data_IF_746894168933
#
_entry.id   IF_746894168933
#
_cell.length_a   1.000
_cell.length_b   1.000
_cell.length_c   1.000
_cell.angle_alpha   90.00
_cell.angle_beta   90.00
_cell.angle_gamma   90.00
#
_symmetry.space_group_name_H-M   'P 1'
#
loop_
_entity.id
_entity.type
_entity.pdbx_description
1 polymer ?
#
# COMPACT_ATOMS: atom_id res chain seq x y z
N UNK A 1 -3.87 -9.93 25.53
CA UNK A 1 -3.21 -9.92 23.96
C UNK A 1 -4.27 -10.50 22.67
N UNK A 2 -5.41 -9.67 21.67
CA UNK A 2 -5.68 -10.88 20.93
C UNK A 2 -4.77 -11.61 19.99
N UNK A 3 -4.96 -12.72 20.02
CA UNK A 3 -4.31 -13.67 19.33
C UNK A 3 -4.28 -13.22 17.70
N UNK A 4 -3.10 -13.40 17.03
CA UNK A 4 -2.84 -13.38 15.59
C UNK A 4 -3.63 -13.84 14.48
N UNK A 5 -4.50 -13.09 13.84
CA UNK A 5 -5.48 -13.86 12.82
C UNK A 5 -4.62 -13.29 11.45
N UNK A 6 -4.64 -14.82 10.88
CA UNK A 6 -4.08 -14.70 10.03
C UNK A 6 -4.96 -15.00 8.35
N UNK A 7 -4.83 -14.17 7.24
CA UNK A 7 -5.99 -14.57 6.06
C UNK A 7 -5.36 -14.66 5.42
N UNK A 8 -5.38 -15.49 4.11
CA UNK A 8 -4.51 -15.70 3.00
C UNK A 8 -5.85 -16.40 2.16
N UNK A 9 -5.68 -15.71 0.65
CA UNK A 9 -6.13 -15.87 -0.10
C UNK A 9 -5.57 -16.00 -1.66
N UNK A 10 -5.94 -16.33 -2.81
CA UNK A 10 -5.27 -15.70 -4.09
C UNK A 10 -6.39 -15.79 -5.36
N UNK A 11 -5.94 -15.62 -6.66
CA UNK A 11 -6.96 -15.38 -7.36
C UNK A 11 -6.18 -15.07 -8.88
N UNK A 12 -6.72 -15.95 -10.43
CA UNK A 12 -5.85 -15.93 -11.14
C UNK A 12 -6.28 -14.38 -11.96
N UNK A 13 -5.09 -14.01 -12.19
CA UNK A 13 -5.81 -12.13 -13.13
C UNK A 13 -5.16 -12.70 -14.46
N UNK A 14 -6.20 -12.13 -15.59
CA UNK A 14 -5.97 -12.20 -16.61
C UNK A 14 -5.21 -11.21 -17.27
N UNK A 15 -3.69 -11.09 -16.69
CA UNK A 15 -2.80 -9.73 -16.97
C UNK A 15 -1.20 -10.46 -16.60
N UNK A 16 -0.44 -10.17 -17.47
CA UNK A 16 0.80 -10.45 -17.24
C UNK A 16 1.33 -9.98 -15.89
N UNK A 17 2.21 -10.09 -15.19
CA UNK A 17 2.57 -10.19 -13.93
C UNK A 17 3.00 -8.66 -13.70
N UNK A 18 4.01 -8.20 -14.90
CA UNK A 18 4.30 -6.88 -14.41
C UNK A 18 2.97 -6.01 -14.74
N UNK A 19 2.21 -6.05 -15.28
CA UNK A 19 1.28 -5.10 -15.78
C UNK A 19 0.21 -5.63 -13.77
N UNK A 20 -0.21 -6.54 -13.65
CA UNK A 20 -0.21 -6.68 -12.02
C UNK A 20 0.78 -6.03 -10.92
N UNK A 21 1.90 -6.01 -10.78
CA UNK A 21 2.63 -5.25 -10.29
C UNK A 21 2.17 -4.00 -10.45
N UNK A 22 2.56 -3.52 -11.40
CA UNK A 22 2.22 -1.56 -11.32
C UNK A 22 1.07 -1.15 -11.13
N UNK A 23 -0.08 -2.34 -11.43
CA UNK A 23 -1.25 -1.95 -10.55
C UNK A 23 -1.13 -2.10 -8.86
N UNK A 24 -0.56 -2.75 -7.94
CA UNK A 24 -0.70 -3.30 -6.37
C UNK A 24 0.79 -2.80 -5.80
N UNK A 25 1.45 -2.81 -6.95
CA UNK A 25 2.81 -2.28 -5.64
C UNK A 25 3.45 -0.57 -5.51
N UNK A 26 2.51 -0.32 -6.75
CA UNK A 26 2.89 1.22 -6.90
C UNK A 26 1.78 1.92 -5.86
N UNK A 27 2.76 2.91 -4.80
CA UNK A 27 1.96 3.64 -4.26
C UNK A 27 1.67 4.55 -4.78
N UNK A 28 0.43 4.37 -5.70
CA UNK A 28 -0.15 5.40 -6.29
C UNK A 28 -0.86 6.83 -5.42
N UNK A 29 -1.10 7.74 -5.55
CA UNK A 29 -2.11 8.82 -4.96
C UNK A 29 -3.34 8.13 -4.69
N UNK A 30 -4.03 7.26 -5.07
CA UNK A 30 -5.03 6.43 -4.94
C UNK A 30 -4.80 5.13 -5.85
N UNK A 31 -4.99 3.95 -4.99
CA UNK A 31 -5.23 2.90 -5.45
C UNK A 31 -6.83 2.78 -5.52
N UNK A 32 -6.96 2.38 -6.73
CA UNK A 32 -8.63 1.80 -7.02
C UNK A 32 -8.90 0.56 -6.62
N UNK A 33 -8.07 -0.40 -6.16
CA UNK A 33 -8.24 -1.78 -5.76
C UNK A 33 -8.28 -1.87 -4.43
N UNK A 34 -7.35 -1.09 -4.00
CA UNK A 34 -7.67 -1.30 -2.42
C UNK A 34 -8.70 0.00 -1.57
N UNK A 35 -9.00 0.89 -2.55
CA UNK A 35 -9.66 2.10 -1.71
C UNK A 35 -8.89 2.47 -1.03
N UNK A 36 -8.10 3.27 -1.23
CA UNK A 36 -7.32 3.57 -0.29
C UNK A 36 -6.33 4.86 -1.32
N UNK A 37 -5.70 6.13 -0.37
CA UNK A 37 -4.72 7.29 -0.90
C UNK A 37 -3.92 6.86 -0.37
N UNK A 38 -2.71 7.00 -0.38
CA UNK A 38 -1.21 7.19 -0.45
C UNK A 38 -0.88 8.20 -0.32
N UNK A 39 -0.15 8.69 0.89
CA UNK A 39 0.65 9.78 1.13
C UNK A 39 2.59 9.67 1.94
N UNK A 40 2.95 10.00 0.54
CA UNK A 40 4.49 9.21 0.72
C UNK A 40 5.60 10.48 0.82
N UNK A 41 5.79 10.81 2.45
CA UNK A 41 7.12 11.45 2.65
C UNK A 41 8.17 11.64 1.43
N UNK A 42 8.23 11.29 0.65
CA UNK A 42 9.80 10.74 -0.35
C UNK A 42 8.75 10.33 -1.52
N UNK A 43 8.97 11.29 -2.61
CA UNK A 43 8.54 11.14 -3.99
C UNK A 43 9.07 10.35 -4.81
N UNK A 44 10.74 9.65 -4.36
CA UNK A 44 11.17 8.51 -4.89
C UNK A 44 10.34 7.61 -5.42
N UNK A 45 10.92 6.62 -6.69
CA UNK A 45 10.50 5.54 -6.48
C UNK A 45 10.34 4.88 -5.30
N UNK A 46 9.05 3.73 -5.03
CA UNK A 46 8.75 2.93 -3.41
C UNK A 46 9.81 1.94 -3.60
N UNK A 47 10.28 1.62 -2.54
CA UNK A 47 11.22 0.22 -2.53
C UNK A 47 10.96 0.04 -0.93
N UNK A 48 11.89 -0.82 -0.52
CA UNK A 48 11.82 -1.56 1.33
C UNK A 48 12.31 -0.06 1.91
N UNK A 49 11.83 0.12 2.99
CA UNK A 49 12.01 0.92 3.70
C UNK A 49 11.10 2.87 3.69
N UNK A 50 10.54 2.66 2.29
CA UNK A 50 9.21 3.45 1.91
C UNK A 50 8.37 3.45 3.28
N UNK A 51 8.26 4.92 3.46
CA UNK A 51 7.02 5.11 4.66
C UNK A 51 5.99 5.95 3.94
N UNK A 52 4.57 5.32 4.47
CA UNK A 52 3.53 6.40 3.82
C UNK A 52 2.40 6.24 5.06
N UNK A 53 1.51 7.30 4.65
CA UNK A 53 0.08 6.98 5.39
C UNK A 53 -0.96 6.50 4.52
N UNK A 54 -1.79 5.86 4.76
CA UNK A 54 -2.83 5.21 3.92
C UNK A 54 -4.16 5.66 4.61
N UNK A 55 -4.82 6.37 3.60
CA UNK A 55 -5.66 7.04 4.13
C UNK A 55 -7.16 6.38 3.29
N UNK A 56 -8.44 6.03 4.12
CA UNK A 56 -9.11 5.13 3.06
C UNK A 56 -10.18 6.02 2.20
N UNK A 57 -11.00 5.80 1.15
CA UNK A 57 -10.75 6.28 0.21
C UNK A 57 -9.68 7.41 -0.84
N UNK A 58 -10.48 8.36 -1.65
CA UNK A 58 -9.68 9.13 -1.98
C UNK A 58 -9.62 10.68 -1.17
N UNK A 59 -8.38 11.24 -1.32
CA UNK A 59 -8.09 12.44 -0.76
C UNK A 59 -7.63 12.80 -2.27
N UNK A 60 -8.42 14.50 -1.16
CA UNK A 60 -8.14 15.49 -2.56
C UNK A 60 -6.55 16.12 -2.86
N UNK A 61 -6.02 16.27 -3.48
CA UNK A 61 -4.92 16.79 -3.71
C UNK A 61 -4.68 18.31 -2.93
N UNK A 62 -3.24 18.02 -1.53
CA UNK A 62 -3.14 18.86 -0.71
C UNK A 62 -3.18 18.75 0.53
N UNK A 63 -4.64 18.13 0.46
CA UNK A 63 -5.48 17.94 1.71
C UNK A 63 -4.55 16.72 2.93
N UNK A 64 -4.49 17.25 3.95
CA UNK A 64 -3.65 16.41 5.09
C UNK A 64 -3.97 15.32 6.08
N UNK A 65 -3.81 13.91 5.23
CA UNK A 65 -4.36 13.02 5.98
C UNK A 65 -5.10 12.91 7.60
N UNK A 66 -6.37 12.30 8.03
CA UNK A 66 -6.90 12.76 9.03
C UNK A 66 -6.01 12.31 10.33
N UNK A 67 -6.30 12.77 11.31
CA UNK A 67 -5.51 12.29 12.50
C UNK A 67 -6.18 10.85 12.82
N UNK A 68 -5.35 9.84 12.95
CA UNK A 68 -5.81 8.48 13.09
C UNK A 68 -5.82 7.12 12.06
N UNK A 69 -4.81 8.13 10.90
CA UNK A 69 -4.80 7.37 9.15
C UNK A 69 -3.79 5.98 9.49
N UNK A 70 -4.01 5.28 8.94
CA UNK A 70 -2.75 4.13 9.48
C UNK A 70 -1.50 4.45 8.95
N UNK A 71 -0.70 4.23 9.53
CA UNK A 71 1.39 4.21 8.66
C UNK A 71 1.77 3.24 8.15
N UNK A 72 1.97 3.04 7.22
CA UNK A 72 2.79 1.95 6.26
C UNK A 72 4.11 2.48 6.70
N UNK A 73 4.99 1.02 6.21
CA UNK A 73 6.14 1.10 6.04
C UNK A 73 6.24 -0.68 4.92
N UNK A 74 7.06 -0.36 3.88
CA UNK A 74 7.46 -1.34 2.96
C UNK A 74 8.39 -2.38 3.71
N UNK A 75 8.07 -3.41 3.84
CA UNK A 75 9.26 -4.07 4.54
C UNK A 75 10.00 -5.35 3.95
N UNK A 76 9.23 -5.37 2.40
CA UNK A 76 9.88 -6.55 1.80
C UNK A 76 9.67 -5.72 0.31
N UNK A 77 10.05 -6.01 -0.85
CA UNK A 77 10.38 -5.45 -1.88
C UNK A 77 11.30 -5.84 -2.98
N UNK A 78 10.31 -7.24 -3.63
CA UNK A 78 10.94 -7.96 -4.64
C UNK A 78 10.54 -8.18 -5.96
N UNK A 79 10.89 -6.71 -7.27
CA UNK A 79 10.36 -6.73 -8.14
C UNK A 79 9.42 -7.82 -8.85
N UNK A 80 8.52 -7.40 -9.66
CA UNK A 80 7.72 -8.41 -10.15
C UNK A 80 7.10 -9.88 -9.23
N UNK A 81 7.67 -9.73 -8.27
CA UNK A 81 6.97 -10.90 -7.49
C UNK A 81 6.75 -10.71 -5.92
N UNK A 82 6.92 -9.96 -5.33
CA UNK A 82 6.58 -9.70 -3.71
C UNK A 82 6.62 -8.08 -3.35
N UNK A 83 5.91 -7.66 -2.33
CA UNK A 83 5.79 -6.67 -2.01
C UNK A 83 4.59 -7.07 -0.44
N UNK A 84 5.41 -6.73 0.50
CA UNK A 84 5.08 -6.40 2.26
C UNK A 84 5.47 -5.35 2.79
N UNK A 85 3.84 -4.50 3.15
CA UNK A 85 3.98 -3.70 4.06
C UNK A 85 3.66 -4.06 5.47
N UNK A 86 4.08 -3.21 6.81
CA UNK A 86 3.79 -3.42 7.74
C UNK A 86 3.07 -2.07 7.90
N UNK A 87 1.85 -2.63 8.57
CA UNK A 87 0.80 -0.98 9.23
C UNK A 87 0.76 -0.78 10.52
N UNK A 88 0.79 0.19 11.06
CA UNK A 88 0.01 0.65 12.46
C UNK A 88 -0.62 1.31 12.85
N UNK A 89 -1.89 0.47 12.91
CA UNK A 89 -3.16 0.89 12.69
C UNK A 89 -3.24 1.90 14.57
N UNK A 90 -4.24 3.07 14.58
CA UNK A 90 -4.12 3.58 15.38
C UNK A 90 -5.86 3.95 15.56
#
# INVERSE_FOLDING_TARGET
MPQPVTVTGSREVPHERRRVWEALAVLEPYCAVCDVSYVVDDRSAPGRGTRFVAVPGRLDDGVQPPAGSPQGEIVEWVPQERVATRLQLT
#
